data_IF_317872557728
#
_entry.id   IF_317872557728
#
_cell.length_a   1.000
_cell.length_b   1.000
_cell.length_c   1.000
_cell.angle_alpha   90.00
_cell.angle_beta   90.00
_cell.angle_gamma   90.00
#
_symmetry.space_group_name_H-M   'P 1'
#
loop_
_entity.id
_entity.type
_entity.pdbx_description
1 polymer ?
#
# COMPACT_ATOMS: atom_id res chain seq x y z
N UNK A 1 -9.66 19.97 1.40
CA UNK A 1 -9.45 18.46 1.84
C UNK A 1 -10.96 18.08 2.04
N UNK A 2 -11.35 16.78 1.35
CA UNK A 2 -13.02 16.45 2.28
C UNK A 2 -12.24 15.08 2.98
N UNK A 3 -11.68 14.01 2.67
CA UNK A 3 -10.82 13.43 3.20
C UNK A 3 -9.51 13.11 2.83
N UNK A 4 -8.35 12.48 3.99
CA UNK A 4 -7.36 11.94 3.74
C UNK A 4 -7.16 10.69 4.69
N UNK A 5 -6.62 9.93 4.46
CA UNK A 5 -5.51 8.64 4.69
C UNK A 5 -4.31 9.04 5.48
N UNK A 6 -3.81 8.70 6.60
CA UNK A 6 -2.54 8.98 6.86
C UNK A 6 -2.07 7.41 6.63
N UNK A 7 -0.96 7.07 5.84
CA UNK A 7 -0.28 5.89 5.45
C UNK A 7 1.37 6.02 6.69
N UNK A 8 1.32 5.46 7.51
CA UNK A 8 2.42 5.05 8.93
C UNK A 8 3.84 5.72 8.51
N UNK A 9 4.04 6.20 9.13
CA UNK A 9 5.48 6.64 9.26
C UNK A 9 6.46 6.07 10.81
N UNK A 10 5.89 5.24 10.96
CA UNK A 10 6.04 4.56 12.39
C UNK A 10 7.82 3.37 12.45
N UNK A 11 7.99 3.37 10.95
CA UNK A 11 9.67 2.88 10.77
C UNK A 11 10.77 3.24 11.89
N UNK A 12 11.23 1.89 12.89
CA UNK A 12 12.18 1.82 13.79
C UNK A 12 11.45 2.53 15.21
N UNK A 13 10.53 2.82 15.44
CA UNK A 13 9.84 2.98 16.78
C UNK A 13 9.42 1.39 17.33
N UNK A 14 9.95 1.36 18.86
CA UNK A 14 10.01 0.17 19.51
C UNK A 14 8.49 -0.01 19.28
N UNK A 15 7.10 0.38 19.39
CA UNK A 15 5.64 0.21 19.42
C UNK A 15 4.86 0.90 18.92
N UNK A 16 4.93 0.15 17.68
CA UNK A 16 3.26 1.27 16.35
C UNK A 16 2.56 1.71 16.38
N UNK A 17 1.58 0.99 17.89
CA UNK A 17 0.49 1.26 18.21
C UNK A 17 0.70 2.77 18.82
N UNK A 18 1.83 3.21 18.94
CA UNK A 18 1.06 4.56 19.89
C UNK A 18 1.83 5.73 18.61
N UNK A 19 1.82 5.52 17.54
CA UNK A 19 1.19 6.08 15.74
C UNK A 19 -0.12 6.27 15.87
N UNK A 20 -0.37 5.26 15.30
CA UNK A 20 -2.08 5.02 15.80
C UNK A 20 -3.00 5.63 16.72
N UNK A 21 -2.61 5.88 18.25
CA UNK A 21 -2.84 6.75 19.34
C UNK A 21 -2.62 8.12 19.24
N UNK A 22 -1.85 8.43 18.72
CA UNK A 22 -1.66 9.84 18.40
C UNK A 22 -1.84 10.28 17.39
N UNK A 23 -2.34 9.71 16.42
CA UNK A 23 -2.97 9.60 15.09
C UNK A 23 -4.98 9.82 15.55
N UNK A 24 -5.04 9.01 15.84
CA UNK A 24 -6.61 8.72 16.45
C UNK A 24 -6.96 10.28 17.35
N UNK A 25 -6.02 10.43 17.98
CA UNK A 25 -6.13 11.75 18.87
C UNK A 25 -5.92 12.88 18.04
N UNK A 26 -5.22 12.95 17.33
CA UNK A 26 -5.53 13.87 16.07
C UNK A 26 -6.46 14.36 15.41
N UNK A 27 -7.01 12.86 15.26
CA UNK A 27 -8.53 12.82 14.97
C UNK A 27 -10.00 13.25 15.18
N UNK A 28 -9.68 12.50 16.59
CA UNK A 28 -10.72 13.49 17.18
C UNK A 28 -10.80 14.67 17.57
N UNK A 29 -9.69 15.14 17.49
CA UNK A 29 -9.93 17.00 17.67
C UNK A 29 -10.08 17.57 16.61
N UNK A 30 -9.74 17.28 15.32
CA UNK A 30 -9.42 17.85 14.00
C UNK A 30 -10.26 17.69 13.22
N UNK A 31 -10.95 16.18 12.88
CA UNK A 31 -11.56 15.64 11.89
C UNK A 31 -10.47 14.63 10.70
N UNK A 32 -9.34 14.50 11.12
CA UNK A 32 -8.57 14.35 10.11
C UNK A 32 -7.27 13.11 10.99
N UNK A 33 -7.19 12.52 10.63
CA UNK A 33 -6.99 11.98 9.43
C UNK A 33 -8.51 11.19 9.51
N UNK A 34 -9.16 10.85 8.12
CA UNK A 34 -10.41 9.95 8.31
C UNK A 34 -10.16 8.46 8.36
N UNK A 35 -8.90 8.18 7.80
CA UNK A 35 -8.40 6.58 7.97
C UNK A 35 -7.37 6.41 8.45
N UNK A 36 -6.62 5.30 8.74
CA UNK A 36 -5.02 5.54 9.52
C UNK A 36 -4.37 4.05 8.52
N UNK A 37 -3.20 4.20 8.14
CA UNK A 37 -2.96 2.33 7.35
C UNK A 37 -1.60 2.80 8.04
N UNK A 38 -1.80 2.09 9.44
CA UNK A 38 -0.90 1.42 10.81
C UNK A 38 0.49 1.00 9.88
N UNK A 39 1.93 0.56 10.88
CA UNK A 39 2.43 -0.14 10.40
C UNK A 39 2.53 -1.24 11.11
N UNK A 40 2.32 -2.38 10.51
CA UNK A 40 2.97 -3.65 11.69
C UNK A 40 3.94 -4.97 11.04
N UNK A 41 4.62 -5.67 11.61
CA UNK A 41 5.42 -6.76 10.74
C UNK A 41 4.65 -8.38 11.28
N UNK A 42 4.12 -7.97 9.26
CA UNK A 42 2.89 -9.42 9.64
C UNK A 42 3.91 -10.79 10.07
N UNK A 43 5.17 -10.69 9.99
CA UNK A 43 5.93 -12.05 10.09
C UNK A 43 6.35 -11.86 11.81
N UNK A 44 5.86 -11.14 12.90
CA UNK A 44 5.84 -11.43 14.07
C UNK A 44 4.93 -11.58 14.65
N UNK A 45 5.58 -13.04 15.39
CA UNK A 45 4.26 -14.38 15.56
C UNK A 45 3.57 -13.93 17.06
N UNK A 46 3.41 -12.21 17.91
CA UNK A 46 2.54 -11.71 18.33
C UNK A 46 1.48 -10.76 17.59
N UNK A 47 1.71 -10.80 16.50
CA UNK A 47 1.06 -9.60 15.65
C UNK A 47 -0.22 -9.65 15.73
N UNK A 48 -1.06 -10.73 16.29
CA UNK A 48 -2.65 -11.14 16.29
C UNK A 48 -2.64 -9.74 17.39
N UNK A 49 -1.97 -9.65 18.45
CA UNK A 49 -2.33 -8.80 19.11
C UNK A 49 -2.02 -7.49 19.15
N UNK A 50 -1.21 -7.62 18.27
CA UNK A 50 -0.69 -6.19 17.99
C UNK A 50 -1.72 -5.41 17.25
N UNK A 51 -2.73 -5.86 15.94
CA UNK A 51 -3.44 -5.85 15.52
C UNK A 51 -4.85 -5.61 16.40
N UNK A 52 -4.77 -6.32 16.99
CA UNK A 52 -6.19 -5.61 18.08
C UNK A 52 -5.65 -4.74 18.75
N UNK A 53 -4.74 -4.33 19.23
CA UNK A 53 -3.89 -2.95 20.08
C UNK A 53 -4.57 -1.94 18.59
N UNK A 54 -4.25 -2.24 17.61
CA UNK A 54 -4.56 -0.98 16.34
C UNK A 54 -5.43 -1.14 16.50
N UNK A 55 -6.67 -2.19 16.48
CA UNK A 55 -8.14 -1.62 16.32
C UNK A 55 -8.78 -1.00 17.19
N UNK A 56 -8.25 -0.78 18.72
CA UNK A 56 -8.69 0.26 20.08
C UNK A 56 -8.75 1.46 19.66
N UNK A 57 -8.10 1.78 18.44
CA UNK A 57 -8.30 3.36 17.25
C UNK A 57 -9.30 3.49 16.24
N UNK A 58 -9.94 4.05 15.95
CA UNK A 58 -11.49 3.36 15.02
C UNK A 58 -11.20 3.60 14.04
N UNK A 59 -10.02 4.28 13.55
CA UNK A 59 -9.60 5.13 12.16
C UNK A 59 -8.62 4.47 11.71
N UNK A 60 -8.33 3.42 12.34
CA UNK A 60 -7.37 2.28 11.88
C UNK A 60 -8.04 1.43 11.10
N UNK A 61 -7.38 1.21 9.50
CA UNK A 61 -8.63 0.72 8.30
C UNK A 61 -7.48 -0.44 7.55
N UNK A 62 -5.89 0.07 8.00
CA UNK A 62 -5.34 -0.96 7.15
C UNK A 62 -3.88 -0.90 7.83
N UNK A 63 -3.24 -1.90 7.12
CA UNK A 63 -1.71 -2.05 7.71
C UNK A 63 -0.42 -1.88 6.75
N UNK A 64 0.65 -1.75 6.53
CA UNK A 64 1.82 -1.08 5.93
C UNK A 64 2.66 -2.22 6.85
N UNK A 65 3.26 -3.29 5.95
CA UNK A 65 4.48 -3.94 6.45
C UNK A 65 5.19 -3.96 5.65
N UNK A 66 6.96 -3.69 5.72
CA UNK A 66 8.13 -3.38 5.12
C UNK A 66 8.97 -4.54 5.18
N UNK A 67 8.80 -5.30 4.93
CA UNK A 67 9.21 -7.14 5.04
C UNK A 67 10.05 -6.71 3.82
N UNK A 68 11.41 -6.64 4.09
CA UNK A 68 12.77 -7.00 2.82
C UNK A 68 12.28 -8.66 2.50
N UNK A 69 13.15 -8.94 0.95
CA UNK A 69 13.60 -9.17 0.75
C UNK A 69 12.05 -10.20 -0.37
N UNK A 70 12.02 -11.28 -0.51
CA UNK A 70 10.88 -12.14 -1.05
C UNK A 70 9.68 -12.54 -0.56
N UNK A 71 9.29 -11.30 0.47
CA UNK A 71 8.01 -11.88 1.62
C UNK A 71 7.57 -11.90 1.32
N UNK A 72 6.39 -12.19 0.13
CA UNK A 72 5.57 -12.00 -0.66
C UNK A 72 5.42 -13.46 -0.92
N UNK A 73 6.39 -14.50 -0.77
CA UNK A 73 6.40 -15.69 -0.94
C UNK A 73 6.37 -16.69 0.46
N UNK A 74 6.83 -16.08 1.81
CA UNK A 74 6.92 -16.42 3.08
C UNK A 74 5.78 -16.76 3.29
N UNK A 75 5.94 -18.29 3.96
CA UNK A 75 5.02 -18.64 4.39
C UNK A 75 4.28 -18.07 5.66
N UNK A 76 5.33 -17.06 6.55
CA UNK A 76 5.46 -16.55 7.56
C UNK A 76 4.52 -15.34 7.68
N UNK A 77 4.78 -14.58 6.41
CA UNK A 77 4.15 -13.56 5.99
C UNK A 77 2.75 -13.78 5.97
N UNK A 78 2.44 -14.91 5.09
CA UNK A 78 1.25 -15.20 4.53
C UNK A 78 0.34 -15.49 5.74
N UNK A 79 1.05 -16.22 6.92
CA UNK A 79 0.03 -16.23 8.31
C UNK A 79 -0.57 -14.68 8.75
N UNK A 80 0.44 -14.23 9.29
CA UNK A 80 -0.29 -12.47 9.54
C UNK A 80 -0.95 -12.42 8.63
N UNK A 81 -0.77 -12.41 7.52
CA UNK A 81 -1.53 -11.62 6.25
C UNK A 81 -3.14 -12.05 6.26
N UNK A 82 -3.22 -13.14 6.42
CA UNK A 82 -4.48 -13.98 6.19
C UNK A 82 -5.62 -13.48 7.85
N UNK A 83 -4.53 -12.56 8.57
CA UNK A 83 -5.19 -12.17 9.48
C UNK A 83 -6.00 -10.83 9.62
N UNK A 84 -5.53 -9.98 8.29
CA UNK A 84 -6.22 -8.91 7.82
C UNK A 84 -7.76 -9.33 7.72
N UNK A 85 -7.91 -10.42 6.81
CA UNK A 85 -9.14 -10.87 6.87
C UNK A 85 -9.87 -10.75 7.67
N UNK A 86 -9.41 -11.49 8.47
CA UNK A 86 -10.03 -11.66 10.42
C UNK A 86 -10.39 -10.34 10.90
N UNK A 87 -9.63 -9.42 10.94
CA UNK A 87 -10.13 -7.96 11.41
C UNK A 87 -10.86 -6.59 10.20
N UNK A 88 -10.85 -6.92 8.94
CA UNK A 88 -11.38 -6.52 8.48
C UNK A 88 -10.49 -4.86 7.93
N UNK A 89 -9.15 -5.71 7.55
CA UNK A 89 -7.96 -4.43 7.48
C UNK A 89 -7.61 -4.38 6.13
N UNK A 90 -7.34 -3.28 5.52
CA UNK A 90 -6.62 -3.60 4.28
C UNK A 90 -5.10 -3.77 4.23
N UNK A 91 -4.48 -4.45 2.79
CA UNK A 91 -3.12 -4.59 2.76
C UNK A 91 -2.75 -3.19 1.85
N UNK A 92 -1.34 -2.63 2.32
CA UNK A 92 -0.58 -1.52 1.44
C UNK A 92 0.46 -2.15 1.36
N UNK A 93 0.77 -2.28 -0.02
CA UNK A 93 2.40 -3.43 -0.18
C UNK A 93 2.95 -2.73 -1.00
N UNK A 94 4.12 -2.76 -0.66
CA UNK A 94 5.35 -1.91 -1.53
C UNK A 94 5.93 -3.62 -2.62
N UNK A 95 6.18 -3.22 -4.00
CA UNK A 95 6.23 -4.32 -4.96
C UNK A 95 6.50 -3.38 -6.49
N UNK A 96 8.13 -3.63 -6.62
CA UNK A 96 8.33 -2.71 -7.90
C UNK A 96 7.71 -4.09 -9.07
N UNK A 97 7.76 -3.80 -10.18
CA UNK A 97 7.29 -4.42 -11.34
C UNK A 97 7.32 -5.75 -11.69
N UNK A 98 8.91 -6.25 -11.25
CA UNK A 98 9.48 -7.66 -11.18
C UNK A 98 8.69 -8.90 -10.73
N UNK A 99 8.03 -8.00 -9.87
CA UNK A 99 7.27 -8.66 -8.26
C UNK A 99 6.27 -8.99 -8.09
N UNK A 100 5.16 -8.13 -9.58
CA UNK A 100 3.84 -7.83 -9.67
C UNK A 100 3.06 -9.34 -9.24
N UNK A 101 3.66 -10.48 -10.39
CA UNK A 101 2.75 -11.23 -10.58
C UNK A 101 2.83 -12.32 -9.39
N UNK A 102 3.77 -12.05 -8.05
CA UNK A 102 3.15 -12.46 -6.80
C UNK A 102 2.73 -11.66 -6.28
N UNK A 103 2.86 -10.60 -6.29
CA UNK A 103 1.12 -9.37 -5.44
C UNK A 103 0.10 -10.10 -6.15
N UNK A 104 -0.27 -10.17 -7.15
CA UNK A 104 -1.17 -11.01 -8.08
C UNK A 104 -1.65 -12.19 -7.76
N UNK A 105 -0.81 -13.39 -7.52
CA UNK A 105 -1.16 -14.40 -6.53
C UNK A 105 -1.89 -14.36 -5.17
N UNK A 106 -0.67 -13.55 -4.48
CA UNK A 106 -0.95 -13.09 -3.09
C UNK A 106 -2.78 -12.41 -3.46
N UNK A 107 -3.35 -11.67 -3.87
CA UNK A 107 -4.30 -11.17 -3.95
C UNK A 107 -5.46 -12.05 -4.60
N UNK A 108 -5.24 -13.10 -5.74
CA UNK A 108 -6.35 -14.01 -5.98
C UNK A 108 -6.03 -14.87 -4.42
N UNK A 109 -5.11 -15.76 -3.97
CA UNK A 109 -4.95 -16.28 -2.74
C UNK A 109 -6.14 -15.74 -1.49
N UNK A 110 -6.35 -14.20 -1.53
CA UNK A 110 -7.01 -13.54 -0.67
C UNK A 110 -8.41 -12.61 -0.98
N UNK A 111 -8.86 -13.10 -1.53
CA UNK A 111 -9.81 -12.47 -2.08
C UNK A 111 -11.08 -11.55 -1.78
N UNK A 112 -10.93 -11.82 -0.11
CA UNK A 112 -11.47 -11.17 0.67
C UNK A 112 -10.73 -9.54 1.20
N UNK A 113 -9.08 -9.54 1.20
CA UNK A 113 -8.41 -8.78 1.47
C UNK A 113 -8.03 -7.57 0.37
N UNK A 114 -8.52 -6.66 0.55
CA UNK A 114 -8.12 -5.22 -0.30
C UNK A 114 -6.75 -5.15 -0.25
N UNK A 115 -5.69 -4.98 -1.55
CA UNK A 115 -4.82 -4.83 -1.68
C UNK A 115 -4.28 -3.26 -2.34
N UNK A 116 -3.47 -2.55 -1.80
CA UNK A 116 -3.25 -1.37 -2.39
C UNK A 116 -1.80 -1.54 -3.12
N UNK A 117 -1.52 -1.40 -4.05
CA UNK A 117 -0.39 -1.54 -4.91
C UNK A 117 0.47 -0.23 -4.66
N UNK A 118 1.53 -0.01 -3.54
CA UNK A 118 2.06 1.15 -3.22
C UNK A 118 2.76 1.82 -4.16
N UNK A 119 2.74 3.35 -4.69
CA UNK A 119 3.69 3.99 -5.49
C UNK A 119 3.81 3.55 -6.85
N UNK A 120 2.08 3.21 -7.29
CA UNK A 120 2.46 2.39 -9.11
C UNK A 120 3.38 1.41 -9.06
N UNK A 121 3.74 0.55 -7.88
CA UNK A 121 4.63 -0.43 -8.02
C UNK A 121 6.45 0.04 -8.46
N UNK A 122 6.61 1.37 -7.90
CA UNK A 122 8.21 2.15 -7.96
C UNK A 122 8.55 2.36 -9.06
N UNK A 123 8.46 2.45 -10.15
CA UNK A 123 8.80 3.00 -11.20
C UNK A 123 10.11 3.95 -11.05
N UNK A 124 11.03 2.89 -11.56
CA UNK A 124 12.97 3.44 -10.77
C UNK A 124 13.48 4.06 -12.07
N UNK A 125 13.09 3.84 -13.14
CA UNK A 125 13.65 4.07 -14.63
C UNK A 125 12.37 4.64 -15.87
N UNK A 126 12.94 5.35 -16.53
CA UNK A 126 12.38 6.16 -17.62
C UNK A 126 13.15 5.94 -18.51
N UNK A 127 13.25 4.67 -19.05
CA UNK A 127 13.86 3.89 -20.53
C UNK A 127 12.02 3.46 -20.91
N UNK A 128 12.04 3.11 -22.56
CA UNK A 128 11.25 2.67 -22.85
C UNK A 128 10.73 1.20 -22.65
N UNK A 129 11.91 0.59 -22.71
CA UNK A 129 12.05 -0.52 -22.35
C UNK A 129 11.44 -1.14 -21.00
N UNK A 130 11.64 -0.30 -20.14
CA UNK A 130 11.16 -0.18 -18.82
C UNK A 130 10.03 -0.19 -18.63
N UNK A 131 9.53 1.02 -19.31
CA UNK A 131 7.71 1.38 -18.97
C UNK A 131 6.98 0.33 -19.74
N UNK A 132 7.49 -0.57 -20.99
CA UNK A 132 6.60 -1.44 -21.24
C UNK A 132 6.39 -2.80 -20.88
N UNK A 133 7.72 -2.93 -20.12
CA UNK A 133 7.30 -4.13 -19.04
C UNK A 133 6.63 -4.08 -17.56
N UNK A 134 7.02 -2.56 -17.07
CA UNK A 134 6.22 -1.76 -16.07
C UNK A 134 4.74 -2.21 -16.43
N UNK A 135 4.18 -1.57 -17.53
CA UNK A 135 2.53 -1.61 -18.22
C UNK A 135 1.91 -3.23 -18.24
N UNK A 136 2.78 -3.60 -18.60
CA UNK A 136 2.44 -4.67 -18.94
C UNK A 136 2.22 -5.48 -17.69
N UNK A 137 3.00 -5.84 -16.97
CA UNK A 137 3.18 -6.56 -15.35
C UNK A 137 2.02 -5.55 -14.63
N UNK A 138 1.70 -4.22 -14.76
CA UNK A 138 1.12 -3.48 -14.42
C UNK A 138 -0.60 -4.25 -14.90
N UNK A 139 -1.02 -4.13 -16.37
CA UNK A 139 -2.18 -4.70 -16.74
C UNK A 139 -2.30 -6.16 -16.42
N UNK A 140 -1.46 -7.03 -15.97
CA UNK A 140 -1.55 -8.25 -15.46
C UNK A 140 -2.16 -7.94 -14.38
N UNK A 141 -1.36 -7.53 -13.02
CA UNK A 141 -2.17 -7.27 -11.87
C UNK A 141 -3.63 -6.52 -11.61
N UNK A 142 -3.87 -5.93 -12.65
CA UNK A 142 -4.92 -5.14 -12.23
C UNK A 142 -6.25 -6.03 -12.59
N UNK A 143 -5.86 -7.10 -13.30
CA UNK A 143 -7.10 -8.28 -13.46
C UNK A 143 -7.10 -9.05 -12.21
N UNK A 144 -7.06 -8.47 -11.24
CA UNK A 144 -6.95 -9.00 -9.50
C UNK A 144 -8.02 -8.17 -8.97
N UNK A 145 -9.36 -8.33 -8.89
CA UNK A 145 -10.28 -7.30 -8.55
C UNK A 145 -10.20 -6.44 -7.29
N UNK A 146 -9.70 -6.70 -6.15
CA UNK A 146 -9.36 -6.53 -4.74
C UNK A 146 -8.11 -5.91 -4.84
N UNK A 147 -7.34 -5.73 -5.53
CA UNK A 147 -5.86 -4.83 -5.98
C UNK A 147 -6.63 -3.64 -6.76
N UNK A 148 -5.75 -2.44 -6.02
CA UNK A 148 -6.30 -0.82 -5.67
C UNK A 148 -5.10 -0.36 -5.80
N UNK A 149 -4.61 0.78 -7.05
CA UNK A 149 -3.42 1.48 -7.31
C UNK A 149 -3.38 2.50 -6.75
N UNK A 150 -2.15 3.20 -5.82
CA UNK A 150 -1.96 4.24 -5.51
C UNK A 150 -0.91 4.75 -6.30
N UNK A 151 -1.47 5.71 -6.97
CA UNK A 151 -0.08 6.53 -7.50
C UNK A 151 -0.18 7.86 -7.43
N UNK A 152 1.34 7.45 -6.92
CA UNK A 152 2.29 8.44 -6.04
C UNK A 152 3.79 7.98 -6.40
N UNK A 153 4.85 8.69 -5.83
CA UNK A 153 6.02 8.69 -5.60
C UNK A 153 6.65 8.69 -6.86
N UNK A 154 6.08 9.16 -7.98
CA UNK A 154 6.67 8.78 -9.27
C UNK A 154 8.10 10.04 -9.63
N UNK A 155 7.66 11.17 -9.04
CA UNK A 155 9.23 11.88 -8.68
C UNK A 155 10.39 11.44 -7.22
N UNK A 156 10.01 10.15 -6.71
CA UNK A 156 11.42 9.42 -6.47
C UNK A 156 12.29 9.21 -6.98
N UNK A 157 12.13 8.70 -8.16
CA UNK A 157 13.25 8.47 -9.33
C UNK A 157 13.46 9.28 -10.48
N UNK A 158 13.03 10.79 -10.38
CA UNK A 158 13.12 11.79 -11.45
C UNK A 158 12.59 12.92 -10.70
N UNK A 159 13.95 13.36 -9.33
CA UNK A 159 13.42 14.72 -9.45
C UNK A 159 13.30 15.86 -10.49
N UNK A 160 13.35 15.76 -11.67
CA UNK A 160 12.91 16.89 -12.40
C UNK A 160 11.56 16.63 -13.56
N UNK A 161 11.16 15.95 -12.44
CA UNK A 161 9.56 15.48 -13.55
C UNK A 161 9.09 16.77 -13.87
N UNK A 162 8.34 16.48 -15.19
CA UNK A 162 7.71 17.23 -15.27
C UNK A 162 6.17 16.71 -16.20
N UNK A 163 5.07 17.45 -16.21
CA UNK A 163 3.52 16.97 -16.48
C UNK A 163 4.05 15.96 -17.41
N UNK A 164 4.74 16.18 -18.48
CA UNK A 164 4.72 15.45 -20.06
C UNK A 164 5.63 14.18 -19.38
N UNK A 165 6.73 14.12 -18.44
CA UNK A 165 7.40 12.94 -17.78
C UNK A 165 6.38 11.34 -17.42
N UNK A 166 5.74 12.44 -16.64
CA UNK A 166 5.02 11.18 -15.76
C UNK A 166 3.53 11.00 -16.15
N UNK A 167 3.00 11.45 -17.00
CA UNK A 167 1.74 11.83 -17.53
C UNK A 167 1.68 10.24 -18.40
N UNK A 168 2.47 9.32 -19.08
CA UNK A 168 2.43 8.17 -19.47
C UNK A 168 1.96 7.12 -18.52
N UNK A 169 2.68 6.86 -17.02
CA UNK A 169 2.65 6.59 -15.95
C UNK A 169 1.25 6.44 -15.20
N UNK A 170 0.76 8.10 -15.06
CA UNK A 170 -0.65 8.14 -14.44
C UNK A 170 -1.36 7.48 -15.35
N UNK A 171 -1.64 8.24 -16.63
CA UNK A 171 -2.58 7.45 -17.63
C UNK A 171 -2.46 5.90 -17.45
N UNK A 172 -1.46 5.33 -18.15
CA UNK A 172 -1.60 4.15 -17.81
C UNK A 172 -2.11 2.99 -16.33
N UNK A 173 -1.82 3.37 -15.02
CA UNK A 173 -2.54 3.21 -13.91
C UNK A 173 -3.93 3.52 -14.02
N UNK A 174 -4.83 4.74 -14.95
CA UNK A 174 -5.92 4.72 -14.76
C UNK A 174 -6.44 3.59 -15.95
N UNK A 175 -5.67 3.52 -17.04
CA UNK A 175 -6.38 2.55 -18.30
C UNK A 175 -6.38 1.44 -17.57
N UNK A 176 -5.46 0.66 -16.59
CA UNK A 176 -5.50 -0.80 -16.21
C UNK A 176 -6.21 -0.59 -15.34
N UNK A 177 -6.49 -0.28 -13.85
CA UNK A 177 -6.96 -0.31 -13.05
C UNK A 177 -8.79 0.24 -13.09
N UNK A 178 -9.00 0.95 -13.98
CA UNK A 178 -9.81 1.73 -13.67
C UNK A 178 -9.76 3.04 -12.50
N UNK A 179 -10.75 4.03 -12.96
CA UNK A 179 -10.67 5.74 -11.94
C UNK A 179 -11.26 4.74 -10.67
N UNK A 180 -12.10 4.28 -10.25
CA UNK A 180 -12.46 3.63 -9.03
C UNK A 180 -12.16 2.88 -8.30
N UNK A 181 -10.70 2.51 -8.96
CA UNK A 181 -9.82 1.64 -7.93
C UNK A 181 -7.85 2.29 -8.49
N UNK A 182 -8.36 3.27 -8.48
CA UNK A 182 -6.72 4.39 -8.27
C UNK A 182 -7.41 5.29 -7.54
N UNK A 183 -6.43 5.64 -6.32
CA UNK A 183 -5.79 6.74 -5.38
C UNK A 183 -5.03 7.48 -5.65
N UNK A 184 -5.10 8.65 -5.30
CA UNK A 184 -3.91 9.63 -5.30
C UNK A 184 -3.08 9.55 -3.77
N UNK A 185 -1.68 9.61 -3.88
CA UNK A 185 -0.98 10.16 -2.75
C UNK A 185 0.00 11.09 -2.69
N UNK A 186 0.60 12.09 -1.53
CA UNK A 186 1.73 13.45 -2.10
C UNK A 186 2.65 12.13 -1.66
N UNK A 187 3.00 11.29 -1.04
CA UNK A 187 4.21 10.81 -0.97
C UNK A 187 4.90 11.67 0.21
N UNK A 188 3.94 12.63 0.98
CA UNK A 188 4.49 13.56 1.57
C UNK A 188 5.18 13.05 3.45
N UNK A 189 5.29 13.16 3.92
CA UNK A 189 7.03 14.63 3.77
C UNK A 189 8.04 14.00 2.80
#
# INVERSE_FOLDING_TARGET
>A
MTKAIHVQAAIGISDPVNESAWLQGLADRTGFPNAIVAYSNLKDPNVEKELERHLEHPNVKGIRDFSDGDYLMDPIFHRGYALLEKFNLIASVDVAWENMDKLKNLAKKYPNITCVLDHCGFPTSRTDDYFQNWKNELSELAKAENVICKISGLGMADQQWTIDSIKPWVLSCIEAFGPDRCVFATNWP
#
